data_IF_556070129751
#
_entry.id   IF_556070129751
#
_cell.length_a   1.000
_cell.length_b   1.000
_cell.length_c   1.000
_cell.angle_alpha   90.00
_cell.angle_beta   90.00
_cell.angle_gamma   90.00
#
_symmetry.space_group_name_H-M   'P 1'
#
loop_
_entity.id
_entity.type
_entity.pdbx_description
1 polymer ?
#
# COMPACT_ATOMS: atom_id res chain seq x y z
N UNK A 1 6.12 -20.16 11.69
CA UNK A 1 5.79 -19.95 10.07
C UNK A 1 5.50 -21.02 9.43
N UNK A 2 4.40 -21.04 8.50
CA UNK A 2 3.86 -22.37 7.88
C UNK A 2 5.01 -22.59 6.41
N UNK A 3 5.42 -23.68 6.15
CA UNK A 3 5.57 -24.10 5.02
C UNK A 3 4.78 -24.17 3.69
N UNK A 4 5.47 -24.10 2.59
CA UNK A 4 4.94 -24.67 1.53
C UNK A 4 4.37 -25.98 1.09
N UNK A 5 3.32 -26.26 2.22
CA UNK A 5 2.85 -27.49 1.78
C UNK A 5 1.26 -27.89 2.06
N UNK A 6 0.71 -29.06 1.98
CA UNK A 6 -0.49 -29.31 2.50
C UNK A 6 -0.69 -29.87 3.35
N UNK A 7 0.01 -29.76 4.31
CA UNK A 7 -0.02 -30.14 5.89
C UNK A 7 1.30 -29.95 6.93
N UNK A 8 1.08 -28.85 7.60
CA UNK A 8 2.45 -28.56 8.55
C UNK A 8 1.68 -28.98 9.73
N UNK A 9 2.98 -29.14 10.31
CA UNK A 9 3.10 -30.01 12.02
C UNK A 9 3.90 -28.54 12.67
N UNK A 10 3.04 -27.90 13.85
CA UNK A 10 3.62 -26.80 13.94
C UNK A 10 3.96 -27.07 15.81
N UNK A 11 4.65 -26.90 15.71
CA UNK A 11 5.55 -27.57 17.26
C UNK A 11 5.43 -26.56 17.91
N UNK A 12 5.39 -25.29 17.84
CA UNK A 12 4.76 -24.01 18.68
C UNK A 12 3.39 -23.30 18.18
N UNK A 13 2.59 -23.40 18.52
CA UNK A 13 1.40 -22.90 18.76
C UNK A 13 0.76 -21.68 19.08
N UNK A 14 1.64 -21.44 20.24
CA UNK A 14 1.52 -20.09 20.62
C UNK A 14 2.09 -18.91 19.23
N UNK A 15 3.07 -19.23 18.33
CA UNK A 15 3.32 -17.75 16.91
C UNK A 15 2.17 -18.16 15.78
N UNK A 16 0.53 -18.81 16.19
CA UNK A 16 -0.40 -18.71 15.33
C UNK A 16 -1.14 -17.78 16.06
N UNK A 17 -2.07 -17.39 15.13
CA UNK A 17 -3.67 -16.46 15.68
C UNK A 17 -4.56 -17.22 15.33
N UNK A 18 -5.23 -17.51 15.87
CA UNK A 18 -6.88 -17.74 15.68
C UNK A 18 -7.56 -17.06 15.31
N UNK A 19 -8.18 -18.14 14.16
CA UNK A 19 -9.85 -17.35 13.18
C UNK A 19 -10.60 -17.07 14.04
N UNK A 20 -11.09 -15.90 14.38
CA UNK A 20 -12.00 -15.30 15.45
C UNK A 20 -13.26 -15.12 14.36
N UNK A 21 -13.34 -14.41 13.22
CA UNK A 21 -14.47 -14.42 12.15
C UNK A 21 -14.63 -15.16 10.98
N UNK A 22 -15.28 -16.14 11.53
CA UNK A 22 -15.42 -17.17 10.34
C UNK A 22 -16.07 -16.78 9.60
N UNK A 23 -17.04 -15.69 9.79
CA UNK A 23 -18.20 -15.80 8.86
C UNK A 23 -17.85 -14.70 7.47
N UNK A 24 -16.54 -14.16 7.79
CA UNK A 24 -15.33 -13.77 6.78
C UNK A 24 -14.82 -14.65 5.84
N UNK A 25 -14.33 -14.34 4.56
CA UNK A 25 -13.80 -15.08 3.72
C UNK A 25 -12.57 -15.63 4.26
N UNK A 26 -11.73 -16.59 4.22
CA UNK A 26 -10.66 -16.80 5.03
C UNK A 26 -9.26 -16.36 4.16
N UNK A 27 -9.63 -16.13 3.22
CA UNK A 27 -8.34 -15.77 2.44
C UNK A 27 -8.28 -14.33 3.29
N UNK A 28 -8.96 -13.46 3.88
CA UNK A 28 -8.61 -12.33 3.84
C UNK A 28 -7.53 -12.25 5.31
N UNK A 29 -7.58 -13.32 6.02
CA UNK A 29 -6.38 -13.79 7.28
C UNK A 29 -5.06 -13.98 6.22
N UNK A 30 -4.75 -13.78 4.95
CA UNK A 30 -3.75 -13.80 4.49
C UNK A 30 -3.43 -12.46 3.85
N UNK A 31 -4.05 -11.61 3.96
CA UNK A 31 -4.09 -10.12 3.55
C UNK A 31 -4.90 -9.01 4.47
N UNK A 32 -6.07 -8.65 4.03
CA UNK A 32 -6.73 -7.37 4.76
C UNK A 32 -6.81 -7.81 6.45
N UNK A 33 -7.29 -8.64 7.16
CA UNK A 33 -7.05 -9.59 8.29
C UNK A 33 -5.60 -9.92 8.78
N UNK A 34 -4.79 -9.89 7.84
CA UNK A 34 -3.79 -10.60 8.07
C UNK A 34 -2.40 -9.33 8.20
N UNK A 35 -1.04 -9.88 8.02
CA UNK A 35 -0.22 -8.95 8.43
C UNK A 35 -0.08 -7.63 7.62
N UNK A 36 -0.82 -8.01 6.33
CA UNK A 36 -0.39 -6.66 5.66
C UNK A 36 -1.77 -5.83 5.78
N UNK A 37 -2.71 -6.37 6.48
CA UNK A 37 -3.82 -5.21 6.94
C UNK A 37 -3.24 -4.57 8.41
N UNK A 38 -2.24 -5.30 9.20
CA UNK A 38 -2.03 -4.70 10.34
C UNK A 38 -0.83 -3.71 9.71
N UNK A 39 -0.10 -3.81 8.58
CA UNK A 39 1.31 -3.12 8.41
C UNK A 39 0.55 -2.05 7.90
N UNK A 40 -0.48 -1.93 7.35
CA UNK A 40 -1.06 -0.62 6.54
C UNK A 40 -1.73 0.22 7.75
N UNK A 41 -2.45 -0.65 9.01
CA UNK A 41 -3.26 -0.03 10.10
C UNK A 41 -2.29 0.49 10.92
N UNK A 42 -1.65 -0.03 11.37
CA UNK A 42 -0.07 0.81 12.03
C UNK A 42 0.89 1.59 11.55
N UNK A 43 1.02 1.82 10.08
CA UNK A 43 1.96 2.24 9.69
C UNK A 43 1.46 3.50 9.38
N UNK A 44 -0.11 3.28 8.98
CA UNK A 44 -0.44 4.85 8.67
C UNK A 44 -1.81 5.87 9.79
N UNK A 45 -1.96 5.15 11.03
CA UNK A 45 -2.55 5.67 11.94
C UNK A 45 -1.61 5.88 13.26
N UNK A 46 -0.80 5.20 13.34
CA UNK A 46 0.43 5.00 15.03
C UNK A 46 1.97 5.88 13.98
N UNK A 47 2.02 5.50 12.92
CA UNK A 47 3.69 6.18 12.08
C UNK A 47 2.87 7.40 11.54
N UNK A 48 1.74 7.35 11.04
CA UNK A 48 1.45 8.78 10.18
C UNK A 48 0.83 9.40 10.43
N UNK A 49 0.16 8.90 11.84
CA UNK A 49 -0.60 10.29 12.66
C UNK A 49 -2.00 10.91 12.17
N UNK A 50 -2.31 10.77 11.24
CA UNK A 50 -3.28 11.23 9.95
C UNK A 50 -4.39 12.24 10.85
N UNK A 51 -4.42 13.39 10.28
CA UNK A 51 -5.82 14.24 10.13
C UNK A 51 -6.68 14.38 9.65
N UNK A 52 -7.78 14.60 9.60
CA UNK A 52 -8.68 15.30 8.58
C UNK A 52 -8.24 16.41 7.85
N UNK A 53 -8.19 16.43 6.40
CA UNK A 53 -7.69 17.57 5.60
C UNK A 53 -6.43 17.25 5.51
N UNK A 54 -5.32 16.53 6.04
CA UNK A 54 -4.30 16.05 5.51
C UNK A 54 -4.48 15.57 4.12
N UNK A 55 -2.87 15.76 3.36
CA UNK A 55 -2.93 15.40 1.57
C UNK A 55 -1.80 14.32 1.92
N UNK A 56 -2.14 13.06 1.05
CA UNK A 56 -1.77 11.67 1.46
C UNK A 56 -1.21 11.42 -0.32
N UNK A 57 -0.25 11.10 0.46
CA UNK A 57 0.41 10.72 -1.10
C UNK A 57 0.76 8.56 -0.61
N UNK A 58 0.14 7.93 -1.66
CA UNK A 58 0.67 6.43 -1.28
C UNK A 58 1.32 6.09 -2.51
N UNK A 59 3.10 5.37 -2.40
CA UNK A 59 3.19 4.59 -3.45
C UNK A 59 3.04 3.10 -3.28
N UNK A 60 3.00 2.73 -4.61
CA UNK A 60 2.46 1.24 -4.48
C UNK A 60 1.13 0.73 -4.51
N UNK A 61 0.37 1.90 -4.39
CA UNK A 61 -0.73 1.85 -3.86
C UNK A 61 -2.50 0.88 -3.99
N UNK A 62 -1.69 0.13 -5.42
CA UNK A 62 -2.64 -0.78 -5.96
C UNK A 62 -2.41 -2.40 -5.12
N UNK A 63 -0.94 -2.15 -4.51
CA UNK A 63 -0.85 -3.55 -4.23
C UNK A 63 -1.97 -3.24 -1.97
N UNK A 64 -1.23 -4.53 -1.92
CA UNK A 64 -2.47 -5.28 -0.49
C UNK A 64 -2.14 -4.23 0.28
N UNK A 65 -0.96 -3.78 0.70
CA UNK A 65 -1.01 -2.65 2.03
C UNK A 65 -1.30 -1.44 1.27
N UNK A 66 -0.97 -0.43 0.93
CA UNK A 66 -1.68 0.62 0.10
C UNK A 66 -2.53 0.79 -0.47
N UNK A 67 -3.39 -0.41 -1.01
CA UNK A 67 -5.03 -0.14 -0.97
C UNK A 67 -5.64 0.22 -0.16
N UNK A 68 -5.46 -0.48 1.24
CA UNK A 68 -5.98 -0.45 2.67
C UNK A 68 -5.15 1.09 2.89
N UNK A 69 -4.13 1.38 2.90
CA UNK A 69 -3.66 2.89 3.40
C UNK A 69 -4.66 4.01 2.65
N UNK A 70 -4.79 4.04 1.49
CA UNK A 70 -5.89 4.78 0.40
C UNK A 70 -7.12 4.89 1.54
N UNK A 71 -7.40 3.74 1.78
CA UNK A 71 -9.25 3.84 2.38
C UNK A 71 -9.45 4.04 3.59
N UNK A 72 -8.15 4.39 4.21
CA UNK A 72 -8.30 4.53 5.61
C UNK A 72 -7.86 6.25 5.79
N UNK A 73 -7.27 7.05 4.74
CA UNK A 73 -7.13 8.36 4.41
C UNK A 73 -8.16 8.41 4.22
N UNK A 74 -9.09 7.87 3.36
CA UNK A 74 -10.26 8.71 2.60
C UNK A 74 -11.81 8.59 3.74
N UNK A 75 -11.57 6.86 4.97
CA UNK A 75 -12.41 7.11 6.08
C UNK A 75 -12.03 8.55 7.06
N UNK A 76 -10.35 9.16 7.37
CA UNK A 76 -9.87 9.61 7.77
C UNK A 76 -10.50 11.57 7.10
N UNK A 77 -11.31 11.29 6.27
CA UNK A 77 -11.23 12.85 5.56
C UNK A 77 -10.26 13.40 4.86
N UNK A 78 -8.79 12.73 4.86
CA UNK A 78 -7.76 13.03 4.18
C UNK A 78 -8.15 13.09 2.63
N UNK A 79 -7.51 13.79 1.82
CA UNK A 79 -7.01 14.20 0.20
C UNK A 79 -6.15 12.87 -0.25
N UNK A 80 -5.99 12.11 -1.06
CA UNK A 80 -5.55 10.83 -1.49
C UNK A 80 -5.63 11.17 -3.10
N UNK A 81 -3.85 11.23 -3.11
CA UNK A 81 -3.41 10.85 -4.27
C UNK A 81 -2.57 9.65 -4.86
N UNK A 82 -3.25 8.84 -5.87
CA UNK A 82 -2.60 7.60 -5.87
C UNK A 82 -1.72 7.64 -7.60
N UNK A 83 -1.16 6.14 -7.53
CA UNK A 83 -0.60 6.16 -8.67
C UNK A 83 -1.77 5.60 -9.60
N UNK A 84 -2.43 4.93 -9.62
CA UNK A 84 -3.61 4.03 -10.34
C UNK A 84 -4.92 4.62 -9.48
N UNK A 85 -6.15 5.14 -10.77
CA UNK A 85 -7.42 5.92 -10.00
C UNK A 85 -8.44 4.19 -10.07
N UNK A 86 -8.29 4.17 -8.93
CA UNK A 86 -9.12 2.66 -7.99
C UNK A 86 -10.22 3.04 -7.82
N UNK A 87 -10.62 1.75 -7.54
CA UNK A 87 -12.16 2.02 -7.47
C UNK A 87 -12.76 1.74 -5.92
N UNK A 88 -11.86 2.72 -5.01
CA UNK A 88 -11.43 2.59 -3.90
C UNK A 88 -12.24 4.13 -3.57
N UNK A 89 -12.35 4.91 -4.46
CA UNK A 89 -12.99 6.57 -4.27
C UNK A 89 -11.63 7.69 -3.85
N UNK A 90 -10.41 7.23 -4.28
CA UNK A 90 -9.24 8.34 -4.40
C UNK A 90 -9.52 9.13 -5.23
N UNK A 91 -8.76 10.43 -5.01
CA UNK A 91 -9.36 11.89 -5.12
C UNK A 91 -8.53 11.77 -7.07
N UNK A 92 -7.35 11.68 -6.93
CA UNK A 92 -6.94 11.39 -8.19
C UNK A 92 -5.77 10.75 -8.18
N UNK A 93 -5.31 10.24 -9.50
CA UNK A 93 -4.21 9.33 -10.13
C UNK A 93 -3.34 9.80 -10.96
N UNK A 94 -2.12 9.00 -10.95
CA UNK A 94 -1.18 9.42 -12.31
C UNK A 94 -0.38 7.57 -12.15
N UNK A 95 0.12 7.50 -13.27
CA UNK A 95 0.98 6.56 -13.91
C UNK A 95 2.20 6.91 -14.24
N UNK A 96 3.30 6.62 -12.80
CA UNK A 96 4.76 7.15 -12.80
C UNK A 96 5.35 6.95 -13.64
N UNK A 97 5.36 5.90 -14.70
CA UNK A 97 6.23 5.42 -15.68
C UNK A 97 6.08 6.25 -17.29
N UNK A 98 5.10 6.85 -16.91
CA UNK A 98 4.60 7.83 -18.21
C UNK A 98 5.04 9.39 -18.21
N UNK A 99 5.53 9.46 -16.51
CA UNK A 99 5.96 10.87 -16.06
C UNK A 99 7.46 11.25 -16.30
N UNK A 100 7.89 12.33 -17.28
CA UNK A 100 9.45 12.34 -17.19
C UNK A 100 9.71 13.03 -16.26
N UNK A 101 9.11 13.92 -15.41
CA UNK A 101 9.39 14.59 -14.02
C UNK A 101 8.46 14.15 -12.81
N UNK A 102 8.46 13.48 -11.87
CA UNK A 102 7.78 13.47 -10.56
C UNK A 102 7.82 14.05 -9.88
N UNK A 103 8.95 15.24 -10.01
CA UNK A 103 8.29 16.40 -8.84
C UNK A 103 7.20 17.29 -9.54
N UNK A 104 7.30 17.45 -11.16
CA UNK A 104 6.63 18.04 -12.05
C UNK A 104 5.23 17.52 -11.63
N UNK A 105 5.30 16.45 -12.12
CA UNK A 105 3.67 15.28 -11.82
C UNK A 105 3.14 15.51 -10.20
N UNK A 106 3.96 15.09 -9.60
CA UNK A 106 3.53 15.07 -7.87
C UNK A 106 3.08 16.96 -7.67
N UNK A 107 3.95 18.01 -8.11
CA UNK A 107 3.02 19.42 -7.98
C UNK A 107 2.04 19.81 -8.43
N UNK A 108 1.29 18.76 -9.73
CA UNK A 108 0.12 18.83 -10.24
C UNK A 108 -0.97 18.41 -9.50
N UNK A 109 -1.01 17.31 -8.93
CA UNK A 109 -1.85 16.62 -8.07
C UNK A 109 -2.07 17.59 -6.28
N UNK A 110 -0.74 17.83 -6.31
CA UNK A 110 -0.74 18.21 -4.78
C UNK A 110 -0.69 20.10 -4.75
N UNK A 111 -1.08 21.12 -5.58
CA UNK A 111 -0.75 22.29 -5.87
C UNK A 111 -0.35 23.00 -4.50
N UNK A 112 0.75 23.74 -4.67
CA UNK A 112 0.97 24.85 -3.65
C UNK A 112 -0.05 26.02 -3.48
N UNK A 113 -0.59 26.17 -1.83
CA UNK A 113 0.53 25.99 -0.66
C UNK A 113 -0.05 24.43 -0.71
N UNK A 114 -0.98 23.68 -0.82
CA UNK A 114 -1.32 22.55 -0.01
C UNK A 114 -0.13 21.15 0.22
N UNK A 115 0.70 20.73 -1.28
CA UNK A 115 1.53 19.73 -1.32
C UNK A 115 1.39 18.93 -0.72
N UNK A 116 2.18 17.91 -0.06
CA UNK A 116 2.32 16.47 0.43
C UNK A 116 1.76 16.56 2.37
N UNK A 117 1.51 15.83 3.02
CA UNK A 117 1.65 16.79 4.15
C UNK A 117 1.89 14.41 5.23
N UNK A 118 1.57 13.55 4.52
CA UNK A 118 1.70 11.87 4.73
C UNK A 118 2.35 11.57 3.30
N UNK A 119 2.84 10.91 3.30
CA UNK A 119 3.66 9.92 2.58
C UNK A 119 3.90 8.68 2.87
N UNK A 120 3.16 7.70 2.37
CA UNK A 120 3.25 6.46 3.27
C UNK A 120 4.32 5.66 2.35
N UNK A 121 5.39 5.21 2.32
CA UNK A 121 6.47 4.78 1.40
C UNK A 121 6.62 3.18 1.28
N UNK A 122 6.50 2.70 0.31
CA UNK A 122 6.46 1.33 -0.25
C UNK A 122 8.05 1.25 -1.28
N UNK A 123 7.97 2.44 -2.00
CA UNK A 123 8.75 2.28 -3.37
C UNK A 123 10.39 2.77 -3.23
N UNK A 124 10.66 3.53 -2.44
CA UNK A 124 12.02 3.98 -2.27
C UNK A 124 12.16 5.09 -3.58
N UNK A 125 13.85 5.28 -3.75
CA UNK A 125 14.42 5.50 -4.78
C UNK A 125 14.52 7.27 -5.72
N UNK A 126 13.78 7.11 -6.32
CA UNK A 126 13.65 8.48 -7.44
C UNK A 126 11.89 9.06 -6.84
N UNK A 127 11.34 7.99 -6.62
CA UNK A 127 9.94 8.78 -6.12
C UNK A 127 9.91 9.22 -4.45
N UNK A 128 10.91 8.52 -3.46
CA UNK A 128 11.27 9.38 -2.25
C UNK A 128 12.16 10.95 -2.60
N UNK A 129 12.57 10.94 -3.49
CA UNK A 129 13.13 12.16 -3.82
C UNK A 129 12.23 13.19 -4.39
N UNK A 130 10.75 13.00 -5.49
CA UNK A 130 10.12 13.70 -6.28
C UNK A 130 9.10 13.92 -4.59
N UNK A 131 9.24 13.28 -3.71
CA UNK A 131 7.88 12.92 -2.68
C UNK A 131 8.99 14.67 -1.62
N UNK A 132 10.13 14.10 -1.29
CA UNK A 132 10.62 15.51 -0.47
C UNK A 132 10.64 16.72 -0.65
N UNK A 133 10.83 16.71 -2.39
CA UNK A 133 10.79 18.12 -2.97
C UNK A 133 9.08 18.51 -2.81
N UNK A 134 8.16 17.63 -2.58
CA UNK A 134 7.31 18.37 -2.67
C UNK A 134 6.12 18.58 -1.25
N UNK A 135 6.71 17.33 -0.60
CA UNK A 135 6.49 17.30 0.99
C UNK A 135 6.20 18.90 1.82
N UNK A 136 4.94 18.99 2.69
CA UNK A 136 4.90 20.40 3.37
C UNK A 136 5.82 20.36 4.37
N UNK A 137 6.31 21.49 5.45
CA UNK A 137 6.61 21.08 6.88
C UNK A 137 5.49 20.25 8.12
N UNK A 138 6.54 20.12 8.69
CA UNK A 138 6.12 19.19 9.51
C UNK A 138 5.58 17.73 8.55
N UNK A 139 5.68 17.40 7.43
CA UNK A 139 5.69 16.33 6.65
C UNK A 139 5.53 14.78 7.50
N UNK A 140 4.90 14.05 7.33
CA UNK A 140 5.47 12.47 7.95
C UNK A 140 5.55 11.60 7.20
N UNK A 141 6.47 10.81 6.88
CA UNK A 141 7.05 9.98 5.98
C UNK A 141 7.09 8.30 7.01
N UNK A 142 5.54 7.78 7.22
CA UNK A 142 6.12 6.06 7.24
C UNK A 142 6.24 5.15 7.01
N UNK A 143 7.78 4.66 6.57
CA UNK A 143 8.69 4.04 5.45
C UNK A 143 8.45 2.54 5.99
N UNK A 144 7.56 2.00 5.35
CA UNK A 144 7.15 0.76 5.27
C UNK A 144 7.87 -0.05 4.43
N UNK A 145 8.57 0.37 3.05
CA UNK A 145 9.11 -0.40 2.63
C UNK A 145 9.93 0.11 1.09
N UNK A 146 10.67 -0.47 0.71
CA UNK A 146 11.39 -0.09 -0.56
C UNK A 146 11.80 -0.52 -1.71
N UNK A 147 10.73 -1.06 -2.15
CA UNK A 147 10.47 -2.23 -3.24
C UNK A 147 11.52 -2.15 -4.32
N UNK A 148 11.73 -0.69 -4.77
CA UNK A 148 12.52 -0.02 -5.70
C UNK A 148 14.01 -0.70 -5.52
N UNK A 149 13.89 -0.89 -4.57
CA UNK A 149 15.64 -1.20 -4.40
C UNK A 149 16.01 -2.81 -3.80
N UNK A 150 14.93 -3.27 -3.78
CA UNK A 150 14.85 -4.64 -3.49
C UNK A 150 16.41 -5.56 -4.44
N UNK A 151 15.86 -6.13 -5.25
CA UNK A 151 16.55 -6.15 -6.38
C UNK A 151 17.32 -5.81 -7.08
N UNK A 152 18.25 -4.69 -6.50
CA UNK A 152 19.60 -4.18 -7.28
C UNK A 152 20.96 -4.17 -6.35
N UNK A 153 21.95 -4.11 -7.43
CA UNK A 153 23.51 -4.86 -6.93
C UNK A 153 24.02 -3.70 -6.03
N UNK A 154 23.38 -1.91 -6.75
CA UNK A 154 23.67 -1.18 -6.10
C UNK A 154 22.40 -0.27 -5.77
N UNK A 155 22.15 -0.04 -4.65
CA UNK A 155 20.97 0.93 -4.38
C UNK A 155 21.05 2.25 -5.05
N UNK A 156 20.04 2.80 -5.54
CA UNK A 156 19.85 4.45 -5.84
C UNK A 156 19.94 5.48 -4.82
N UNK A 157 20.71 6.27 -4.48
CA UNK A 157 20.95 7.24 -3.54
C UNK A 157 20.05 8.45 -3.48
N UNK A 158 19.69 9.21 -2.57
CA UNK A 158 18.42 9.61 -2.36
C UNK A 158 19.52 11.08 -1.34
N UNK A 159 19.35 11.80 -2.89
CA UNK A 159 20.33 13.52 -2.87
C UNK A 159 19.70 14.50 -1.98
N UNK A 160 18.38 14.46 -1.69
CA UNK A 160 17.86 15.71 -1.20
C UNK A 160 17.43 15.65 -0.02
N UNK A 161 17.92 14.86 0.73
CA UNK A 161 17.48 14.52 2.37
C UNK A 161 17.67 15.36 3.31
N UNK A 162 18.61 16.95 2.85
CA UNK A 162 18.51 18.25 3.09
C UNK A 162 17.00 19.00 3.38
N UNK A 163 16.30 18.44 2.60
CA UNK A 163 14.60 18.72 2.75
C UNK A 163 14.27 18.83 4.27
N UNK A 164 14.40 17.26 4.24
CA UNK A 164 14.04 16.81 5.70
C UNK A 164 14.48 17.87 7.33
N UNK A 165 15.51 18.82 6.79
CA UNK A 165 15.68 19.53 8.11
C UNK A 165 14.61 21.02 7.96
N UNK A 166 14.71 21.61 6.51
CA UNK A 166 13.89 22.77 6.17
C UNK A 166 12.94 22.48 6.15
N UNK A 167 11.85 21.19 6.27
CA UNK A 167 10.88 21.24 6.27
C UNK A 167 10.53 20.76 7.82
N UNK A 168 11.72 19.80 8.42
CA UNK A 168 10.94 19.51 9.82
C UNK A 168 10.44 18.10 9.73
N UNK A 169 10.34 17.60 8.49
CA UNK A 169 9.73 16.15 8.35
C UNK A 169 9.87 15.05 9.36
N UNK A 170 9.14 14.22 9.54
CA UNK A 170 9.54 12.87 10.62
C UNK A 170 9.29 11.91 9.37
N UNK A 171 10.49 11.25 8.98
CA UNK A 171 11.07 9.93 8.00
C UNK A 171 10.92 8.95 8.98
N UNK A 172 10.14 7.72 9.42
CA UNK A 172 9.98 6.71 10.52
C UNK A 172 9.61 5.06 9.83
N UNK A 173 10.41 4.85 10.01
CA UNK A 173 10.50 3.33 9.57
C UNK A 173 9.70 2.58 10.85
N UNK A 174 9.30 1.58 10.33
CA UNK A 174 8.37 0.77 11.07
C UNK A 174 8.36 -0.77 10.72
N UNK A 175 8.39 -2.18 11.91
CA UNK A 175 7.61 -3.42 11.37
C UNK A 175 6.54 -3.94 12.02
N UNK A 176 6.00 -4.68 11.74
CA UNK A 176 4.63 -5.06 11.64
C UNK A 176 4.92 -6.12 12.79
N UNK A 177 6.04 -6.53 12.46
CA UNK A 177 6.11 -7.68 14.32
C UNK A 177 5.98 -6.77 15.56
N UNK A 178 6.23 -5.67 15.68
CA UNK A 178 6.30 -4.33 17.11
C UNK A 178 5.00 -4.48 17.20
N UNK A 179 4.06 -4.80 16.58
CA UNK A 179 2.30 -4.36 16.78
C UNK A 179 1.41 -5.54 16.83
N UNK A 180 1.89 -6.79 17.07
CA UNK A 180 0.70 -7.93 17.33
C UNK A 180 0.53 -7.82 18.01
N UNK A 181 1.10 -7.13 19.01
CA UNK A 181 0.16 -6.74 20.75
C UNK A 181 -0.99 -5.80 20.69
N UNK A 182 -1.11 -5.18 19.31
CA UNK A 182 -2.13 -4.74 19.07
C UNK A 182 -3.50 -5.26 17.87
N UNK A 183 -2.83 -6.92 17.45
CA UNK A 183 -3.82 -6.77 16.54
C UNK A 183 -5.21 -7.38 16.79
N UNK A 184 -5.45 -7.43 18.17
CA UNK A 184 -6.98 -7.89 18.86
C UNK A 184 -7.46 -6.55 18.36
N UNK A 185 -7.18 -5.45 18.88
CA UNK A 185 -7.66 -3.62 18.20
C UNK A 185 -7.69 -3.71 17.04
N UNK A 186 -6.91 -4.31 16.19
CA UNK A 186 -6.59 -3.95 14.59
C UNK A 186 -8.15 -5.10 14.25
N UNK A 187 -8.04 -5.59 14.18
CA UNK A 187 -9.06 -6.83 14.30
C UNK A 187 -10.58 -6.69 14.01
N UNK A 188 -10.90 -6.04 15.56
CA UNK A 188 -11.91 -5.42 15.78
C UNK A 188 -12.28 -4.41 15.16
N UNK A 189 -11.62 -3.19 15.03
CA UNK A 189 -11.96 -2.19 14.12
C UNK A 189 -12.25 -2.58 12.55
N UNK A 190 -10.90 -2.93 11.98
CA UNK A 190 -10.96 -3.83 10.36
C UNK A 190 -12.59 -4.51 10.22
N UNK A 191 -12.69 -5.60 10.93
CA UNK A 191 -14.25 -6.58 10.88
C UNK A 191 -15.52 -5.54 10.58
N UNK A 192 -15.03 -4.60 11.81
CA UNK A 192 -16.25 -3.29 11.71
C UNK A 192 -16.49 -2.61 9.87
N UNK A 193 -14.82 -1.61 9.91
CA UNK A 193 -15.07 -1.56 8.55
C UNK A 193 -15.39 -2.33 7.64
N UNK A 194 -15.06 -3.62 7.31
CA UNK A 194 -15.18 -4.70 6.25
C UNK A 194 -17.21 -5.03 6.32
N UNK A 195 -17.34 -5.30 7.84
CA UNK A 195 -19.09 -5.52 7.60
C UNK A 195 -19.73 -3.86 7.30
N UNK A 196 -19.42 -2.74 7.36
CA UNK A 196 -20.02 -1.78 7.18
C UNK A 196 -20.16 -1.34 5.93
N UNK A 197 -19.24 -2.02 4.59
CA UNK A 197 -18.78 -1.96 3.57
C UNK A 197 -17.89 -0.26 3.49
N UNK A 198 -17.24 -0.13 4.65
CA UNK A 198 -16.26 1.25 4.72
C UNK A 198 -15.41 1.31 3.69
N UNK A 199 -14.56 -0.30 4.13
CA UNK A 199 -13.66 -0.80 3.27
C UNK A 199 -13.50 -1.89 2.52
N UNK A 200 -13.33 -2.23 1.41
CA UNK A 200 -13.41 -2.93 0.53
C UNK A 200 -12.26 -3.50 0.10
N UNK A 201 -12.05 -4.57 -0.56
CA UNK A 201 -10.43 -5.73 -0.48
C UNK A 201 -10.74 -5.79 -1.54
N UNK A 202 -9.75 -6.16 -2.56
CA UNK A 202 -9.15 -6.93 -3.70
C UNK A 202 -7.86 -7.68 -4.08
N UNK A 203 -8.54 -9.02 -3.88
CA UNK A 203 -7.75 -9.92 -3.70
C UNK A 203 -7.29 -10.32 -5.37
N UNK A 204 -6.39 -11.07 -5.64
CA UNK A 204 -5.63 -11.43 -6.57
C UNK A 204 -5.65 -13.20 -6.59
N UNK A 205 -6.47 -13.70 -6.82
CA UNK A 205 -6.32 -15.23 -6.92
C UNK A 205 -5.61 -15.99 -7.46
N UNK A 206 -4.85 -17.02 -7.32
CA UNK A 206 -4.31 -18.03 -8.01
C UNK A 206 -4.58 -19.28 -8.23
N UNK A 207 -5.62 -20.29 -8.61
CA UNK A 207 -6.08 -21.29 -8.51
C UNK A 207 -5.39 -22.59 -8.80
N UNK A 208 -4.93 -23.39 -7.82
CA UNK A 208 -3.77 -24.34 -8.10
C UNK A 208 -2.32 -24.22 -7.86
N UNK A 209 -1.68 -25.26 -7.36
CA UNK A 209 0.08 -25.08 -7.28
C UNK A 209 0.56 -24.72 -8.24
N UNK A 210 0.49 -25.01 -9.83
CA UNK A 210 1.16 -25.05 -10.29
C UNK A 210 1.17 -23.50 -10.97
N UNK A 211 0.45 -22.31 -10.61
CA UNK A 211 -0.01 -21.23 -10.74
C UNK A 211 1.24 -20.27 -9.46
N UNK A 212 1.02 -20.83 -8.79
CA UNK A 212 2.16 -20.34 -7.25
C UNK A 212 3.00 -19.76 -7.88
N UNK A 213 4.04 -20.15 -8.94
CA UNK A 213 5.18 -19.52 -8.90
C UNK A 213 5.52 -17.76 -9.60
N UNK A 214 4.41 -18.13 -10.22
CA UNK A 214 3.87 -16.28 -11.47
C UNK A 214 3.68 -15.53 -10.47
N UNK A 215 3.10 -15.78 -9.37
CA UNK A 215 2.33 -14.63 -8.42
C UNK A 215 3.67 -14.02 -7.64
N UNK A 216 4.31 -15.26 -7.31
CA UNK A 216 5.56 -14.83 -6.30
C UNK A 216 6.95 -14.08 -6.81
N UNK A 217 7.03 -14.60 -8.19
CA UNK A 217 8.47 -13.64 -8.68
C UNK A 217 7.48 -12.38 -9.21
N UNK A 218 5.80 -12.24 -9.54
CA UNK A 218 5.38 -10.78 -10.16
C UNK A 218 5.63 -9.84 -8.94
N UNK A 219 4.75 -10.55 -7.91
CA UNK A 219 5.19 -10.00 -6.23
C UNK A 219 6.34 -8.77 -5.84
N UNK A 220 7.79 -9.76 -6.32
CA UNK A 220 8.83 -9.25 -6.73
C UNK A 220 9.73 -8.13 -7.25
N UNK A 221 8.48 -8.04 -8.47
CA UNK A 221 8.61 -7.56 -9.72
C UNK A 221 7.32 -6.42 -9.65
N UNK A 222 6.59 -6.23 -9.06
CA UNK A 222 6.03 -5.18 -9.15
C UNK A 222 4.68 -5.20 -10.27
N UNK A 223 4.71 -6.91 -10.23
CA UNK A 223 3.58 -7.27 -11.34
C UNK A 223 1.70 -7.49 -10.71
N UNK A 224 2.18 -7.63 -9.62
CA UNK A 224 0.85 -7.88 -8.71
C UNK A 224 -0.33 -7.17 -9.46
N UNK A 225 0.32 -5.99 -10.28
CA UNK A 225 -0.88 -4.91 -9.97
C UNK A 225 -0.91 -3.81 -11.66
N UNK A 226 0.56 -4.56 -12.30
CA UNK A 226 0.33 -3.31 -13.30
C UNK A 226 1.80 -3.68 -14.65
N UNK A 227 1.73 -4.88 -14.89
CA UNK A 227 2.59 -5.03 -16.02
C UNK A 227 2.81 -6.42 -16.85
N UNK A 228 1.70 -7.24 -16.39
CA UNK A 228 1.43 -8.43 -17.55
C UNK A 228 0.08 -8.61 -18.50
N UNK A 229 -0.61 -7.97 -18.75
CA UNK A 229 -1.47 -8.13 -19.90
C UNK A 229 -1.18 -8.47 -21.23
N UNK A 230 -0.82 -9.82 -20.83
CA UNK A 230 -1.03 -10.93 -22.43
C UNK A 230 -2.38 -10.49 -23.43
N UNK A 231 -2.24 -10.48 -24.86
CA UNK A 231 -3.23 -9.83 -25.44
C UNK A 231 -4.13 -11.26 -25.93
N UNK A 232 -4.08 -12.24 -25.32
CA UNK A 232 -4.71 -13.70 -26.10
C UNK A 232 -6.05 -13.82 -25.10
N UNK A 233 -6.73 -13.35 -24.39
CA UNK A 233 -7.71 -13.59 -23.64
C UNK A 233 -8.97 -12.39 -23.70
N UNK A 234 -8.34 -11.17 -24.39
CA UNK A 234 -9.39 -9.69 -23.65
C UNK A 234 -10.27 -9.76 -24.77
N UNK A 235 -10.97 -10.09 -24.81
CA UNK A 235 -12.60 -9.98 -25.86
C UNK A 235 -13.91 -10.10 -25.03
N UNK A 236 -13.89 -10.58 -23.95
CA UNK A 236 -15.45 -10.69 -23.08
C UNK A 236 -15.38 -10.09 -21.75
N UNK A 237 -14.18 -9.44 -21.13
CA UNK A 237 -14.04 -8.43 -20.42
C UNK A 237 -13.84 -7.52 -20.03
N UNK A 238 -13.39 -6.97 -21.19
CA UNK A 238 -12.82 -5.21 -21.57
C UNK A 238 -14.54 -4.11 -21.85
N UNK A 239 -15.33 -4.83 -21.91
CA UNK A 239 -16.36 -4.15 -22.22
C UNK A 239 -16.92 -3.33 -21.34
N UNK A 240 -17.18 -4.23 -19.78
CA UNK A 240 -17.91 -3.01 -18.44
C UNK A 240 -16.72 -2.33 -17.51
N UNK A 241 -15.36 -2.19 -17.82
CA UNK A 241 -14.07 -1.60 -16.96
C UNK A 241 -14.05 0.02 -17.26
N UNK A 242 -14.25 0.35 -18.85
CA UNK A 242 -13.58 1.46 -19.00
C UNK A 242 -14.63 2.21 -19.59
N UNK A 243 -15.41 3.30 -19.87
CA UNK A 243 -16.22 4.15 -20.28
C UNK A 243 -15.29 4.91 -21.35
N UNK A 244 -14.83 4.33 -22.04
CA UNK A 244 -14.09 5.71 -22.83
C UNK A 244 -14.86 7.20 -22.25
N UNK A 245 -14.20 8.08 -22.94
CA UNK A 245 -14.43 9.44 -22.11
C UNK A 245 -14.95 10.26 -21.26
#
# INVERSE_FOLDING_TARGET
MTGWEEYTFVPKPESFFKVNHPELPLSYYTGVLGMLGLTAWAGFFDVGKPKKGDYVFVSAASGAIGQLVGQFAKLIGCYVVNLLKSKFGFDEAFNYKKEQDLVAALRRYFPFPEGIDIYFENVGGRTLEAVLSNIRNHGRIPTCGMISQYNLEEPEGVHNLFEIIGKRVRMEGFMVFDYYGQYHKFEQEMVGYLKDGKITYVEDIADGWRRRRRLSSGSSQGATSASNWSPSLGSEYDANIYPES
#
